data_IF_747069341550
#
_entry.id   IF_747069341550
#
_cell.length_a   1.000
_cell.length_b   1.000
_cell.length_c   1.000
_cell.angle_alpha   90.00
_cell.angle_beta   90.00
_cell.angle_gamma   90.00
#
_symmetry.space_group_name_H-M   'P 1'
#
loop_
_entity.id
_entity.type
_entity.pdbx_description
1 polymer ?
#
# COMPACT_ATOMS: atom_id res chain seq x y z
N UNK A 1 4.15 23.54 25.07
CA UNK A 1 3.92 24.17 24.00
C UNK A 1 3.36 23.28 23.23
N UNK A 2 2.11 23.18 22.68
CA UNK A 2 1.13 22.54 22.04
C UNK A 2 1.65 22.48 20.62
N UNK A 3 2.09 21.28 20.57
CA UNK A 3 2.42 20.32 19.02
C UNK A 3 1.54 20.90 18.28
N UNK A 4 2.22 21.46 16.90
CA UNK A 4 0.62 21.60 16.05
C UNK A 4 0.76 20.77 14.54
N UNK A 5 0.20 20.84 13.98
CA UNK A 5 0.45 20.11 12.81
C UNK A 5 1.21 21.18 11.88
N UNK A 6 2.33 20.57 11.05
CA UNK A 6 3.52 21.16 10.61
C UNK A 6 2.64 21.41 9.26
N UNK A 7 1.78 22.51 9.17
CA UNK A 7 1.37 22.55 7.76
C UNK A 7 1.97 23.06 6.40
N UNK A 8 3.00 23.72 7.20
CA UNK A 8 4.34 24.17 5.75
C UNK A 8 4.42 22.73 5.54
N UNK A 9 4.86 21.93 5.53
CA UNK A 9 5.54 20.46 5.50
C UNK A 9 4.79 19.83 4.82
N UNK A 10 2.62 19.79 4.81
CA UNK A 10 2.20 19.23 4.31
C UNK A 10 1.87 19.41 2.65
N UNK A 11 1.84 20.62 2.82
CA UNK A 11 1.33 21.58 1.71
C UNK A 11 3.16 21.36 0.83
N UNK A 12 4.10 21.39 1.16
CA UNK A 12 5.16 20.86 0.57
C UNK A 12 5.20 19.70 0.14
N UNK A 13 5.03 18.51 0.85
CA UNK A 13 4.80 17.40 0.51
C UNK A 13 3.62 17.17 -0.94
N UNK A 14 2.19 18.29 -0.78
CA UNK A 14 1.83 17.95 -1.95
C UNK A 14 2.25 18.39 -3.21
N UNK A 15 2.93 19.69 -3.20
CA UNK A 15 3.58 20.40 -4.04
C UNK A 15 4.45 19.27 -4.89
N UNK A 16 5.46 18.61 -4.44
CA UNK A 16 6.22 17.53 -4.53
C UNK A 16 5.87 16.58 -4.96
N UNK A 17 5.03 15.63 -4.45
CA UNK A 17 4.19 14.59 -4.71
C UNK A 17 3.41 15.00 -6.40
N UNK A 18 2.81 15.53 -6.66
CA UNK A 18 2.23 16.32 -7.98
C UNK A 18 2.38 16.31 -8.86
N UNK A 19 4.01 16.58 -8.20
CA UNK A 19 4.71 16.95 -9.53
C UNK A 19 6.20 15.88 -10.32
N UNK A 20 5.38 14.66 -9.86
CA UNK A 20 6.23 13.52 -9.94
C UNK A 20 5.27 12.82 -11.05
N UNK A 21 5.83 12.07 -12.09
CA UNK A 21 5.04 11.98 -13.55
C UNK A 21 4.05 10.83 -12.75
N UNK A 22 3.35 10.66 -13.35
CA UNK A 22 1.74 9.99 -13.09
C UNK A 22 1.93 8.55 -14.03
N UNK A 23 3.10 8.46 -14.48
CA UNK A 23 3.03 7.04 -15.14
C UNK A 23 4.14 6.28 -14.62
N UNK A 24 4.81 6.96 -13.45
CA UNK A 24 5.79 6.09 -12.60
C UNK A 24 5.39 5.94 -11.20
N UNK A 25 4.42 4.95 -10.61
CA UNK A 25 3.23 4.58 -9.87
C UNK A 25 4.78 4.27 -8.89
N UNK A 26 5.67 3.39 -8.93
CA UNK A 26 6.65 2.65 -8.06
C UNK A 26 7.55 3.99 -7.56
N UNK A 27 7.83 4.92 -8.27
CA UNK A 27 8.21 5.88 -8.14
C UNK A 27 7.97 7.09 -7.10
N UNK A 28 6.46 7.40 -7.30
CA UNK A 28 5.84 8.10 -6.30
C UNK A 28 5.96 7.48 -5.00
N UNK A 29 5.36 6.09 -4.59
CA UNK A 29 5.42 5.63 -3.91
C UNK A 29 6.72 5.55 -3.06
N UNK A 30 7.91 4.96 -3.99
CA UNK A 30 8.78 5.37 -2.79
C UNK A 30 8.87 6.49 -2.38
N UNK A 31 8.82 7.37 -3.43
CA UNK A 31 8.87 8.85 -2.83
C UNK A 31 7.90 8.79 -1.18
N UNK A 32 6.62 8.96 -1.57
CA UNK A 32 5.68 8.81 -0.88
C UNK A 32 6.61 8.26 0.68
N UNK A 33 6.62 7.15 0.42
CA UNK A 33 7.10 6.32 1.74
C UNK A 33 8.19 6.69 2.22
N UNK A 34 9.55 7.48 1.76
CA UNK A 34 9.84 8.63 2.56
C UNK A 34 9.63 9.44 2.98
N UNK A 35 8.79 10.04 2.04
CA UNK A 35 8.20 11.66 2.93
C UNK A 35 7.68 11.52 4.56
N UNK A 36 6.94 10.19 4.20
CA UNK A 36 5.81 10.12 5.47
C UNK A 36 6.52 9.70 6.46
N UNK A 37 7.85 9.17 6.49
CA UNK A 37 8.82 8.64 6.95
C UNK A 37 9.20 9.84 8.00
N UNK A 38 9.94 10.73 6.99
CA UNK A 38 10.58 11.89 7.39
C UNK A 38 9.49 12.99 8.15
N UNK A 39 8.26 12.64 7.46
CA UNK A 39 7.11 13.65 8.30
C UNK A 39 6.93 13.05 9.57
N UNK A 40 6.63 11.99 9.68
CA UNK A 40 6.24 11.43 11.44
C UNK A 40 7.43 10.93 12.29
N UNK A 41 9.14 11.21 12.04
CA UNK A 41 10.03 11.13 12.13
C UNK A 41 9.97 9.55 12.80
N UNK A 42 9.68 8.84 11.90
CA UNK A 42 9.74 6.98 11.53
C UNK A 42 11.13 6.65 11.08
N UNK A 43 11.56 5.63 11.55
CA UNK A 43 12.74 4.53 11.21
C UNK A 43 12.35 3.89 10.04
N UNK A 44 11.29 3.94 9.83
CA UNK A 44 10.93 2.60 8.69
C UNK A 44 9.49 2.94 8.22
N UNK A 45 9.40 2.73 6.54
CA UNK A 45 7.85 2.49 6.24
C UNK A 45 7.90 1.49 5.36
N UNK A 46 6.68 0.99 4.82
CA UNK A 46 5.90 -0.09 4.40
C UNK A 46 4.52 0.23 3.93
N UNK A 47 4.58 0.22 2.46
CA UNK A 47 3.03 -0.06 1.92
C UNK A 47 2.64 -1.36 1.71
N UNK A 48 1.26 -1.39 1.91
CA UNK A 48 0.29 -2.98 1.65
C UNK A 48 -0.61 -2.72 1.04
N UNK A 49 -0.93 -3.43 0.18
CA UNK A 49 -2.35 -3.50 -0.89
C UNK A 49 -2.76 -4.54 -0.32
N UNK A 50 -4.38 -4.35 0.05
CA UNK A 50 -4.98 -5.73 0.80
C UNK A 50 -6.20 -5.39 -0.15
N UNK A 51 -6.73 -6.32 -0.12
CA UNK A 51 -8.12 -7.44 -0.84
C UNK A 51 -8.69 -8.03 -0.28
N UNK A 52 -10.03 -8.06 -0.32
CA UNK A 52 -10.93 -8.82 0.08
C UNK A 52 -12.15 -9.12 -0.81
N UNK A 53 -11.65 -10.38 -1.37
CA UNK A 53 -12.22 -11.02 -2.49
C UNK A 53 -13.34 -12.34 -2.13
N UNK A 54 -13.44 -12.33 -0.25
CA UNK A 54 -14.24 -13.77 -0.15
C UNK A 54 -15.50 -13.48 -0.06
N UNK A 55 -15.97 -14.34 -0.30
CA UNK A 55 -17.55 -14.48 -0.03
C UNK A 55 -17.73 -14.08 1.50
N UNK A 56 -19.03 -13.52 1.63
CA UNK A 56 -19.39 -12.92 2.98
C UNK A 56 -19.84 -14.51 4.02
N UNK A 57 -20.18 -15.38 3.58
CA UNK A 57 -20.38 -16.71 4.30
C UNK A 57 -19.25 -17.26 4.38
N UNK A 58 -17.84 -17.08 4.03
CA UNK A 58 -16.69 -17.60 4.00
C UNK A 58 -15.56 -16.58 5.18
N UNK A 59 -16.16 -15.49 4.67
CA UNK A 59 -15.41 -14.04 5.56
C UNK A 59 -15.85 -14.21 7.12
N UNK A 60 -16.51 -15.18 7.52
CA UNK A 60 -16.83 -14.86 8.92
C UNK A 60 -16.15 -15.76 10.21
N UNK A 61 -16.11 -16.94 8.83
CA UNK A 61 -15.15 -17.72 9.91
C UNK A 61 -13.36 -17.57 9.56
N UNK A 62 -13.04 -16.65 8.62
CA UNK A 62 -11.57 -16.51 8.47
C UNK A 62 -11.00 -15.83 9.71
N UNK A 63 -10.19 -16.40 10.17
CA UNK A 63 -9.36 -14.91 11.33
C UNK A 63 -9.01 -13.69 11.14
N UNK A 64 -8.80 -13.62 9.43
CA UNK A 64 -8.10 -12.13 8.86
C UNK A 64 -9.88 -11.44 8.20
N UNK A 65 -10.76 -11.95 8.72
CA UNK A 65 -12.32 -11.30 8.04
C UNK A 65 -11.91 -11.24 6.58
N UNK A 66 -11.33 -12.28 5.43
CA UNK A 66 -11.24 -12.00 4.35
C UNK A 66 -10.32 -10.81 4.20
N UNK A 67 -9.68 -10.46 4.76
CA UNK A 67 -8.11 -9.78 4.04
C UNK A 67 -7.07 -10.57 3.66
N UNK A 68 -6.54 -9.68 2.51
CA UNK A 68 -5.03 -11.05 2.25
C UNK A 68 -4.27 -9.57 1.81
N UNK A 69 -3.13 -9.60 1.93
CA UNK A 69 -1.90 -8.96 1.40
C UNK A 69 -1.61 -9.35 0.18
N UNK A 70 -1.73 -8.21 -0.80
CA UNK A 70 -1.68 -8.60 -2.45
C UNK A 70 -0.02 -8.21 -2.74
N UNK A 71 0.15 -6.97 -2.14
CA UNK A 71 1.79 -6.79 -2.12
C UNK A 71 2.58 -6.24 -1.55
N UNK A 72 3.61 -5.67 -0.92
CA UNK A 72 4.51 -5.42 0.12
C UNK A 72 5.46 -4.47 -0.42
N UNK A 73 5.48 -3.14 -0.07
CA UNK A 73 6.30 -2.50 -0.52
C UNK A 73 7.21 -1.56 0.60
N UNK A 74 8.32 -2.57 1.00
CA UNK A 74 9.17 -1.43 2.09
C UNK A 74 9.97 0.13 1.27
N UNK A 75 10.18 1.06 2.06
CA UNK A 75 10.76 1.92 1.33
C UNK A 75 12.17 1.55 1.58
N UNK A 76 12.91 2.68 0.66
CA UNK A 76 13.88 2.16 -0.56
C UNK A 76 15.69 2.12 0.77
N UNK A 77 15.27 2.80 1.86
CA UNK A 77 16.20 3.28 2.88
C UNK A 77 16.23 1.32 3.62
N UNK A 78 15.40 0.31 3.75
CA UNK A 78 14.94 -0.49 4.43
C UNK A 78 15.29 -2.14 3.42
N UNK A 79 16.45 -2.53 2.72
CA UNK A 79 16.43 -2.89 2.25
C UNK A 79 16.81 -4.83 2.68
N UNK A 80 16.80 -4.41 4.46
CA UNK A 80 16.77 -5.90 5.26
C UNK A 80 15.12 -6.50 5.61
N UNK A 81 14.46 -5.60 5.02
CA UNK A 81 12.79 -6.26 5.50
C UNK A 81 12.91 -7.25 4.77
N UNK A 82 12.60 -8.70 5.79
CA UNK A 82 12.21 -9.93 4.45
C UNK A 82 10.79 -9.67 4.40
N UNK A 83 10.91 -9.43 3.68
CA UNK A 83 9.18 -9.70 3.08
C UNK A 83 8.54 -11.03 2.88
N UNK A 84 9.28 -12.06 3.52
CA UNK A 84 9.08 -13.35 2.98
C UNK A 84 8.72 -13.61 5.02
N UNK A 85 9.35 -13.02 5.92
CA UNK A 85 8.91 -13.58 7.17
C UNK A 85 7.55 -12.86 7.63
N UNK A 86 7.13 -11.35 6.57
CA UNK A 86 6.06 -10.58 6.72
C UNK A 86 5.02 -11.53 6.03
N UNK A 87 4.92 -11.83 4.95
CA UNK A 87 4.34 -12.41 4.19
C UNK A 87 3.92 -14.06 5.05
N UNK A 88 4.53 -14.89 5.35
CA UNK A 88 4.45 -16.53 5.91
C UNK A 88 3.50 -15.48 6.99
N UNK A 89 4.14 -15.16 7.80
CA UNK A 89 3.61 -14.26 9.13
C UNK A 89 1.91 -13.96 9.21
N UNK A 90 1.94 -12.76 7.89
CA UNK A 90 0.25 -12.72 7.89
C UNK A 90 -0.16 -13.85 7.48
N UNK A 91 0.00 -15.05 6.22
CA UNK A 91 -0.72 -16.16 5.71
C UNK A 91 -0.85 -17.25 7.00
N UNK A 92 -0.48 -17.44 8.24
CA UNK A 92 -0.13 -18.15 9.00
C UNK A 92 -2.21 -17.48 10.01
N UNK A 93 -2.88 -18.63 10.09
CA UNK A 93 -4.29 -18.10 10.73
C UNK A 93 -3.97 -18.26 12.11
N UNK A 94 -3.01 -18.95 12.64
CA UNK A 94 -2.68 -18.92 14.46
C UNK A 94 -1.74 -17.33 14.77
N UNK A 95 -1.11 -16.28 14.01
CA UNK A 95 -0.74 -15.37 14.25
C UNK A 95 -1.92 -13.91 14.43
N UNK A 96 -2.88 -14.01 13.62
CA UNK A 96 -4.20 -12.82 13.04
C UNK A 96 -4.92 -13.40 13.88
N UNK A 97 -5.41 -14.53 14.26
CA UNK A 97 -6.59 -15.36 15.23
C UNK A 97 -6.86 -14.28 16.15
N UNK A 98 -6.15 -14.21 17.19
CA UNK A 98 -6.72 -13.26 19.00
C UNK A 98 -5.47 -11.99 18.73
N UNK A 99 -5.04 -11.32 17.45
CA UNK A 99 -4.11 -10.50 17.31
C UNK A 99 -5.44 -9.23 17.57
N UNK A 100 -5.04 -8.77 18.54
CA UNK A 100 -5.79 -7.10 18.99
C UNK A 100 -5.57 -6.16 18.08
N UNK A 101 -4.48 -6.23 17.79
CA UNK A 101 -3.68 -5.09 16.78
C UNK A 101 -4.09 -4.88 15.71
N UNK A 102 -3.99 -6.13 14.63
CA UNK A 102 -4.41 -6.47 13.40
C UNK A 102 -6.30 -6.34 13.55
N UNK A 103 -6.98 -7.08 15.06
CA UNK A 103 -8.44 -6.95 14.67
C UNK A 103 -8.72 -5.69 14.59
N UNK A 104 -8.30 -4.65 15.27
CA UNK A 104 -8.32 -3.15 15.66
C UNK A 104 -8.38 -2.58 14.30
N UNK A 105 -7.30 -2.63 13.23
CA UNK A 105 -7.05 -2.24 12.04
C UNK A 105 -8.21 -2.46 11.22
N UNK A 106 -9.06 -3.72 11.05
CA UNK A 106 -10.06 -4.23 10.27
C UNK A 106 -11.11 -3.75 10.78
N UNK A 107 -11.70 -3.30 12.18
CA UNK A 107 -12.85 -2.83 12.57
C UNK A 107 -13.79 -1.96 12.00
N UNK A 108 -13.06 -1.28 11.08
CA UNK A 108 -13.69 -0.29 9.90
C UNK A 108 -13.30 -0.75 8.88
N UNK A 109 -13.34 -1.51 8.29
CA UNK A 109 -12.41 -1.47 6.92
C UNK A 109 -13.70 -1.07 6.04
N UNK A 110 -13.16 -0.85 4.82
CA UNK A 110 -13.97 0.30 4.09
C UNK A 110 -13.97 1.87 4.44
N UNK A 111 -13.23 1.84 5.03
CA UNK A 111 -12.95 3.89 5.15
C UNK A 111 -11.65 3.89 5.41
N UNK A 112 -11.19 5.03 5.03
CA UNK A 112 -9.90 5.77 5.42
C UNK A 112 -9.95 6.37 6.91
N UNK A 113 -8.77 5.89 7.49
CA UNK A 113 -8.45 5.80 8.59
C UNK A 113 -6.86 5.77 9.52
N UNK A 114 -6.53 6.17 10.60
CA UNK A 114 -5.44 6.31 11.07
C UNK A 114 -5.04 5.61 12.45
N UNK A 115 -4.68 5.36 12.81
CA UNK A 115 -4.17 4.97 13.70
C UNK A 115 -2.78 4.93 15.15
N UNK A 116 -2.85 5.20 15.60
CA UNK A 116 -1.46 4.91 16.93
C UNK A 116 -2.09 3.73 17.37
N UNK A 117 -0.92 3.19 18.57
CA UNK A 117 -0.69 1.62 18.96
C UNK A 117 -1.91 1.77 19.93
N UNK A 118 -2.68 3.20 20.67
CA UNK A 118 -3.29 2.98 21.66
C UNK A 118 -4.72 3.20 21.31
N UNK A 119 -4.81 3.69 20.17
CA UNK A 119 -6.60 3.59 19.52
C UNK A 119 -6.60 2.51 19.73
N UNK A 120 -5.76 0.97 19.06
CA UNK A 120 -6.17 -0.21 18.88
C UNK A 120 -6.13 -0.85 19.92
N UNK A 121 -5.09 -0.79 20.89
CA UNK A 121 -4.74 -1.55 22.01
C UNK A 121 -4.69 -0.35 23.39
N UNK A 122 -6.13 -0.02 24.01
CA UNK A 122 -5.83 1.30 25.20
C UNK A 122 -5.24 0.50 26.01
N UNK A 123 -4.25 1.52 26.82
CA UNK A 123 -3.65 1.33 28.12
C UNK A 123 -2.59 -0.50 27.81
N UNK A 124 -2.34 -1.10 26.67
CA UNK A 124 -1.41 -2.57 26.33
C UNK A 124 0.44 -1.70 27.13
N UNK A 125 0.70 -2.35 27.73
CA UNK A 125 2.27 -1.66 27.66
C UNK A 125 2.89 -2.03 26.84
N UNK A 126 4.35 -1.56 26.43
CA UNK A 126 5.19 -1.66 25.62
C UNK A 126 5.03 -3.30 24.72
N UNK A 127 5.39 -4.34 25.88
CA UNK A 127 5.71 -5.82 25.86
C UNK A 127 4.98 -6.08 25.56
N UNK A 128 3.34 -5.93 25.57
CA UNK A 128 2.04 -6.57 25.31
C UNK A 128 1.63 -6.26 23.47
N UNK A 129 2.26 -4.68 23.53
CA UNK A 129 1.74 -4.12 22.22
C UNK A 129 3.44 -5.07 20.86
N UNK A 130 4.23 -5.19 21.58
CA UNK A 130 5.58 -6.25 21.03
C UNK A 130 5.19 -7.66 21.24
N UNK A 131 3.95 -7.97 21.80
CA UNK A 131 4.00 -10.19 21.54
C UNK A 131 3.97 -10.24 20.11
N UNK A 132 3.53 -9.52 19.47
CA UNK A 132 3.37 -9.92 17.61
C UNK A 132 4.99 -10.00 17.31
N UNK A 133 5.34 -11.19 16.43
CA UNK A 133 6.39 -11.84 16.10
C UNK A 133 6.95 -11.09 14.96
N UNK A 134 5.71 -9.96 14.18
CA UNK A 134 6.87 -8.92 13.38
C UNK A 134 7.26 -7.67 14.11
N UNK A 135 6.85 -7.11 15.45
CA UNK A 135 7.17 -6.47 16.27
C UNK A 135 8.38 -6.57 16.57
N UNK A 136 8.82 -7.46 17.53
CA UNK A 136 10.01 -8.18 17.31
C UNK A 136 11.14 -8.76 16.33
N UNK A 137 10.56 -9.26 14.95
CA UNK A 137 11.50 -9.48 14.42
C UNK A 137 12.36 -8.27 13.24
N UNK A 138 11.55 -7.07 13.42
CA UNK A 138 11.78 -5.96 12.84
C UNK A 138 12.17 -4.73 13.57
N UNK A 139 12.02 -5.11 15.20
CA UNK A 139 12.88 -4.08 16.19
C UNK A 139 11.49 -3.32 16.00
N UNK A 140 10.54 -3.54 16.01
CA UNK A 140 9.39 -2.35 15.92
C UNK A 140 9.25 -1.82 17.89
N UNK A 141 9.42 -0.55 17.67
CA UNK A 141 8.86 -0.32 19.30
C UNK A 141 7.67 0.38 19.55
N UNK A 142 6.80 1.27 18.31
CA UNK A 142 5.69 1.73 18.40
C UNK A 142 5.52 1.98 17.03
N UNK A 143 4.25 1.71 16.66
CA UNK A 143 3.57 2.02 15.13
C UNK A 143 2.45 2.94 14.89
N UNK A 144 2.76 4.03 14.15
CA UNK A 144 1.23 4.77 13.21
C UNK A 144 0.95 4.49 12.27
N UNK A 145 -0.33 3.97 12.08
CA UNK A 145 -0.83 3.31 10.86
C UNK A 145 -1.53 4.11 10.01
N UNK A 146 -1.32 4.01 8.49
CA UNK A 146 -2.49 4.66 7.74
C UNK A 146 -3.09 3.78 7.17
N UNK A 147 -4.19 3.99 6.96
CA UNK A 147 -5.60 3.31 5.91
C UNK A 147 -6.07 4.08 4.89
N UNK A 148 -5.91 3.51 3.33
CA UNK A 148 -6.44 4.53 2.54
C UNK A 148 -7.43 3.61 2.17
N UNK A 149 -8.82 3.40 2.11
CA UNK A 149 -9.83 2.59 1.63
C UNK A 149 -10.63 2.97 0.12
N UNK A 150 -10.44 2.18 -0.83
CA UNK A 150 -10.45 2.26 -2.24
C UNK A 150 -11.60 2.46 -2.72
N UNK A 151 -11.93 1.41 -2.28
CA UNK A 151 -13.56 0.72 -1.50
C UNK A 151 -13.94 -0.12 -0.46
N UNK A 152 -15.19 -0.81 -0.21
CA UNK A 152 -15.25 -2.17 0.75
C UNK A 152 -14.71 -3.74 0.64
N UNK A 153 -13.75 -3.39 -0.13
CA UNK A 153 -12.85 -4.82 -0.73
C UNK A 153 -11.44 -4.35 -0.84
N UNK A 154 -11.20 -3.22 -0.94
CA UNK A 154 -9.30 -2.77 -1.54
C UNK A 154 -8.84 -1.82 -0.67
N UNK A 155 -7.94 -1.97 0.26
CA UNK A 155 -7.41 -0.59 1.12
C UNK A 155 -5.67 -0.86 0.72
N UNK A 156 -5.53 0.57 0.91
CA UNK A 156 -3.77 0.35 0.93
C UNK A 156 -3.63 1.19 2.66
N UNK A 157 -2.82 0.51 2.95
CA UNK A 157 -2.05 0.78 4.35
C UNK A 157 -0.69 1.08 4.08
N UNK A 158 -0.33 2.27 5.29
CA UNK A 158 0.75 2.57 5.09
C UNK A 158 1.57 2.53 6.73
N UNK A 159 2.36 1.95 7.25
CA UNK A 159 2.96 1.17 8.08
C UNK A 159 4.36 2.45 8.23
N UNK A 160 4.16 3.30 9.46
CA UNK A 160 5.30 3.73 9.88
C UNK A 160 5.80 3.02 11.01
N UNK A 161 6.96 3.02 11.42
CA UNK A 161 7.85 2.50 12.43
C UNK A 161 8.68 2.96 13.49
N UNK A 162 8.87 3.07 14.57
CA UNK A 162 9.42 3.71 15.45
C UNK A 162 10.14 2.22 15.98
N UNK A 163 11.99 2.68 16.03
CA UNK A 163 12.85 1.79 17.08
C UNK A 163 13.07 2.36 18.01
N UNK A 164 12.72 3.90 18.28
CA UNK A 164 12.94 4.28 19.59
C UNK A 164 11.39 4.04 20.40
N UNK A 165 11.77 4.24 22.02
CA UNK A 165 10.56 4.08 22.84
C UNK A 165 9.98 5.50 22.71
N UNK A 166 10.18 6.53 21.58
CA UNK A 166 9.01 7.54 21.44
C UNK A 166 7.88 7.17 21.01
N UNK A 167 6.64 7.29 21.84
CA UNK A 167 5.52 6.67 21.11
C UNK A 167 4.86 7.54 20.37
N UNK A 168 3.96 7.30 19.09
CA UNK A 168 3.39 8.21 18.15
C UNK A 168 2.24 8.96 18.73
N UNK A 169 2.25 10.25 19.08
CA UNK A 169 0.91 10.68 19.52
C UNK A 169 -0.10 10.95 18.48
N UNK A 170 -1.10 11.65 18.87
CA UNK A 170 -2.18 12.26 18.24
C UNK A 170 -2.43 12.83 17.44
N UNK A 171 -1.53 13.58 17.25
CA UNK A 171 -0.85 14.87 16.12
C UNK A 171 -0.55 13.93 15.00
N UNK A 172 0.67 13.05 15.33
CA UNK A 172 1.22 12.55 13.60
C UNK A 172 0.37 11.53 13.53
N UNK A 173 -1.00 11.04 14.03
CA UNK A 173 -2.27 10.55 13.49
C UNK A 173 -2.97 11.06 12.87
N UNK A 174 -3.43 12.69 13.25
CA UNK A 174 -4.33 13.31 12.49
C UNK A 174 -3.44 13.87 11.66
N UNK A 175 -2.33 14.63 11.31
CA UNK A 175 -1.18 14.52 10.54
C UNK A 175 -1.17 13.31 9.25
N UNK A 176 -1.50 11.82 9.53
CA UNK A 176 -0.99 11.12 8.41
C UNK A 176 -2.63 10.97 7.57
N UNK A 177 -3.30 11.15 8.69
CA UNK A 177 -4.88 11.20 8.12
C UNK A 177 -5.39 12.24 6.98
N UNK A 178 -5.00 13.74 7.25
CA UNK A 178 -4.78 14.39 6.13
C UNK A 178 -4.39 14.15 5.14
N UNK A 179 -3.55 13.65 5.04
CA UNK A 179 -2.72 13.15 3.99
C UNK A 179 -3.31 12.40 3.47
N UNK A 180 -3.94 11.02 4.17
CA UNK A 180 -4.18 10.19 3.37
C UNK A 180 -5.92 10.66 2.92
N UNK A 181 -6.64 11.77 3.08
CA UNK A 181 -7.36 12.01 2.22
C UNK A 181 -7.26 12.23 0.54
N UNK A 182 -5.83 12.53 0.22
CA UNK A 182 -5.86 13.49 -0.69
C UNK A 182 -5.04 12.47 -1.49
N UNK A 183 -4.78 11.09 -0.87
CA UNK A 183 -4.31 10.01 -1.50
C UNK A 183 -4.83 9.17 -2.23
N UNK A 184 -6.31 9.57 -2.39
CA UNK A 184 -7.85 8.75 -3.37
C UNK A 184 -6.94 8.23 -4.94
N UNK A 185 -6.96 9.35 -5.70
CA UNK A 185 -6.15 9.28 -6.96
C UNK A 185 -5.29 8.32 -6.98
N UNK A 186 -3.85 8.45 -6.42
CA UNK A 186 -3.10 7.89 -6.32
C UNK A 186 -2.81 6.35 -5.65
N UNK A 187 -3.48 5.78 -4.88
CA UNK A 187 -3.88 4.77 -4.36
C UNK A 187 -4.99 3.80 -5.40
N UNK A 188 -6.06 4.41 -5.73
CA UNK A 188 -6.85 4.24 -6.58
C UNK A 188 -5.55 3.87 -8.44
N UNK A 189 -4.88 4.03 -8.85
CA UNK A 189 -3.94 4.04 -9.54
C UNK A 189 -2.74 3.38 -9.36
N UNK A 190 -2.32 2.65 -7.65
CA UNK A 190 -1.51 2.13 -7.43
C UNK A 190 -2.38 0.17 -7.39
N UNK A 191 -3.49 0.49 -7.43
CA UNK A 191 -4.28 -0.57 -7.01
C UNK A 191 -4.48 -1.35 -8.42
N UNK A 192 -4.72 -0.02 -9.46
CA UNK A 192 -5.01 -0.65 -10.54
C UNK A 192 -3.52 -1.15 -11.51
N UNK A 193 -2.45 -0.64 -10.92
CA UNK A 193 -1.19 -1.51 -11.49
C UNK A 193 -1.12 -2.51 -10.83
N UNK A 194 -1.71 -2.95 -9.93
CA UNK A 194 -1.88 -4.72 -9.57
C UNK A 194 -2.62 -5.09 -10.40
N UNK A 195 -3.89 -4.90 -10.62
CA UNK A 195 -4.96 -5.21 -11.14
C UNK A 195 -5.95 -5.86 -10.45
N UNK A 196 -6.34 -4.88 -9.49
CA UNK A 196 -6.90 -5.11 -8.60
C UNK A 196 -8.57 -4.41 -8.37
N UNK A 197 -8.77 -2.95 -9.19
CA UNK A 197 -10.04 -2.77 -9.91
C UNK A 197 -11.45 -3.59 -9.97
N UNK A 198 -12.37 -2.93 -9.72
CA UNK A 198 -13.18 -4.03 -9.89
C UNK A 198 -13.48 -4.58 -11.67
N UNK A 199 -13.37 -5.67 -11.75
CA UNK A 199 -13.55 -6.17 -13.42
C UNK A 199 -12.14 -6.84 -13.78
N UNK A 200 -10.99 -6.11 -13.12
CA UNK A 200 -10.12 -6.60 -13.21
C UNK A 200 -9.42 -8.31 -12.85
N UNK A 201 -8.22 -8.74 -13.37
CA UNK A 201 -7.79 -9.60 -12.48
C UNK A 201 -6.29 -9.77 -12.19
N UNK A 202 -6.22 -10.10 -10.72
CA UNK A 202 -4.30 -9.71 -10.57
C UNK A 202 -3.34 -9.75 -11.18
N UNK A 203 -2.40 -8.99 -11.85
CA UNK A 203 -1.57 -9.21 -12.11
C UNK A 203 -0.34 -10.03 -11.65
N UNK A 204 0.49 -11.00 -12.02
CA UNK A 204 1.89 -11.24 -11.82
C UNK A 204 2.42 -10.21 -11.75
N UNK A 205 3.72 -10.83 -11.25
CA UNK A 205 4.69 -9.58 -11.53
C UNK A 205 5.72 -9.62 -12.55
N UNK A 206 5.51 -10.10 -13.28
CA UNK A 206 5.82 -10.32 -14.55
C UNK A 206 4.72 -9.10 -16.02
N UNK A 207 3.20 -9.61 -15.69
CA UNK A 207 2.57 -8.74 -16.29
C UNK A 207 2.57 -7.30 -16.02
N UNK A 208 2.88 -7.47 -14.28
CA UNK A 208 3.12 -5.73 -14.03
C UNK A 208 4.23 -5.12 -14.55
N UNK A 209 5.13 -5.40 -14.77
CA UNK A 209 6.32 -5.44 -15.34
C UNK A 209 6.23 -4.53 -17.06
N UNK A 210 5.25 -5.45 -17.36
CA UNK A 210 4.58 -5.16 -18.75
C UNK A 210 4.18 -3.79 -18.83
N UNK A 211 2.61 -3.95 -17.61
CA UNK A 211 2.37 -2.93 -17.47
C UNK A 211 3.09 -1.71 -17.23
N UNK A 212 3.80 -1.46 -16.15
CA UNK A 212 4.62 -0.39 -16.47
C UNK A 212 5.30 0.20 -17.55
N UNK A 213 5.42 -0.49 -18.09
CA UNK A 213 6.19 0.11 -19.42
C UNK A 213 5.32 0.17 -20.65
N UNK A 214 3.87 -0.04 -20.53
CA UNK A 214 2.44 0.31 -20.95
C UNK A 214 2.44 1.89 -20.86
N UNK A 215 2.69 2.08 -19.55
CA UNK A 215 2.56 3.66 -19.04
C UNK A 215 3.17 4.97 -19.70
N UNK A 216 4.67 4.05 -20.36
CA UNK A 216 5.69 4.89 -21.04
C UNK A 216 5.63 5.22 -22.29
N UNK A 217 6.58 5.38 -22.61
CA UNK A 217 6.79 5.51 -24.26
C UNK A 217 7.07 4.81 -25.55
N UNK A 218 7.46 3.50 -24.54
CA UNK A 218 8.67 2.59 -25.07
C UNK A 218 6.91 1.46 -26.03
N UNK A 219 8.28 0.92 -27.62
CA UNK A 219 7.53 0.53 -28.34
C UNK A 219 7.24 -1.38 -27.59
N UNK A 220 6.51 -1.98 -28.25
CA UNK A 220 6.54 -3.91 -27.61
C UNK A 220 8.10 -4.09 -27.74
N UNK A 221 9.20 -3.57 -29.18
CA UNK A 221 10.59 -4.12 -29.07
C UNK A 221 11.21 -3.50 -28.01
N UNK A 222 10.86 -2.37 -27.49
CA UNK A 222 11.70 -2.06 -26.72
C UNK A 222 11.74 -2.71 -25.12
N UNK A 223 10.27 -2.90 -25.20
CA UNK A 223 9.84 -3.76 -23.94
C UNK A 223 10.81 -4.78 -24.28
N UNK A 224 10.40 -5.91 -25.56
CA UNK A 224 10.75 -6.77 -25.39
C UNK A 224 12.40 -6.86 -24.68
N UNK A 225 12.67 -5.88 -25.38
CA UNK A 225 14.69 -5.87 -25.19
C UNK A 225 14.85 -5.55 -23.67
N UNK A 226 14.09 -4.43 -23.31
CA UNK A 226 14.27 -4.18 -21.74
C UNK A 226 14.04 -4.99 -20.50
N UNK A 227 13.24 -6.20 -21.28
CA UNK A 227 12.95 -7.24 -19.94
C UNK A 227 13.64 -8.49 -20.42
N UNK A 228 14.20 -8.42 -21.13
CA UNK A 228 15.57 -9.40 -21.59
C UNK A 228 14.49 -10.75 -22.96
N UNK A 229 13.24 -10.60 -23.13
CA UNK A 229 12.35 -11.23 -23.78
C UNK A 229 11.96 -11.08 -25.32
N UNK A 230 11.73 -12.35 -26.24
CA UNK A 230 11.51 -12.33 -27.28
C UNK A 230 10.44 -11.24 -27.51
N UNK A 231 10.35 -10.72 -29.03
CA UNK A 231 9.39 -9.62 -29.26
C UNK A 231 8.20 -10.47 -29.50
N UNK A 232 7.81 -11.84 -29.71
CA UNK A 232 6.29 -12.95 -28.88
C UNK A 232 6.08 -13.28 -28.10
N UNK A 233 7.12 -13.06 -26.59
CA UNK A 233 6.89 -13.07 -25.73
C UNK A 233 6.41 -11.94 -24.85
N UNK A 234 7.16 -10.82 -25.43
CA UNK A 234 6.51 -9.36 -25.21
C UNK A 234 5.33 -8.80 -25.72
N UNK A 235 4.50 -9.51 -26.40
CA UNK A 235 3.68 -9.33 -27.40
C UNK A 235 2.59 -10.24 -26.53
N UNK A 236 2.43 -11.29 -25.93
CA UNK A 236 2.17 -12.51 -25.16
C UNK A 236 1.95 -11.75 -23.65
N UNK A 237 2.50 -11.19 -23.33
CA UNK A 237 2.80 -10.76 -21.82
C UNK A 237 1.63 -9.08 -22.33
N UNK A 238 1.94 -8.25 -23.16
CA UNK A 238 0.99 -7.41 -23.33
C UNK A 238 -0.32 -7.61 -23.41
N UNK A 239 -0.55 -8.63 -24.30
CA UNK A 239 -2.20 -9.36 -24.51
C UNK A 239 -2.64 -9.54 -23.22
N UNK A 240 -1.75 -10.20 -22.55
CA UNK A 240 -2.26 -10.71 -21.00
C UNK A 240 -2.80 -9.39 -20.10
N UNK A 241 -1.88 -8.51 -20.03
CA UNK A 241 -2.40 -7.51 -19.47
C UNK A 241 -3.23 -7.05 -19.77
N UNK A 242 -3.79 -6.22 -21.13
CA UNK A 242 -4.87 -6.12 -21.85
C UNK A 242 -6.09 -7.06 -21.65
N UNK A 243 -6.63 -8.10 -21.28
CA UNK A 243 -7.22 -9.33 -21.21
C UNK A 243 -7.35 -9.14 -19.93
N UNK A 244 -6.38 -9.21 -18.96
CA UNK A 244 -6.70 -9.19 -17.43
C UNK A 244 -7.57 -8.15 -16.91
N UNK A 245 -6.73 -6.54 -17.20
CA UNK A 245 -7.26 -5.08 -17.17
C UNK A 245 -8.59 -4.68 -17.72
N UNK A 246 -8.87 -5.77 -19.04
CA UNK A 246 -10.51 -5.34 -20.04
C UNK A 246 -10.14 -4.19 -20.37
N UNK A 247 -9.11 -3.86 -21.34
CA UNK A 247 -9.18 -3.39 -22.55
C UNK A 247 -8.03 -3.58 -23.76
N UNK A 248 -8.58 -3.15 -25.04
CA UNK A 248 -8.08 -3.83 -26.10
C UNK A 248 -6.89 -3.02 -27.24
N UNK A 249 -6.53 -1.56 -26.25
CA UNK A 249 -5.50 -1.49 -26.77
C UNK A 249 -4.41 -0.46 -25.68
N UNK A 250 -3.44 -0.05 -25.82
CA UNK A 250 -2.58 0.76 -25.21
C UNK A 250 -3.33 2.21 -25.40
N UNK A 251 -3.94 2.88 -25.95
CA UNK A 251 -4.96 4.06 -25.78
C UNK A 251 -5.74 3.95 -25.18
N UNK A 252 -7.03 2.77 -25.15
CA UNK A 252 -7.94 2.89 -24.36
C UNK A 252 -7.28 2.57 -22.56
N UNK A 253 -6.51 1.80 -22.43
CA UNK A 253 -5.49 1.76 -21.47
C UNK A 253 -4.81 3.18 -20.94
N UNK A 254 -4.67 3.78 -21.79
CA UNK A 254 -3.61 4.93 -20.93
C UNK A 254 -5.18 6.36 -20.65
N UNK A 255 -6.00 6.34 -21.79
CA UNK A 255 -7.20 6.76 -20.97
C UNK A 255 -7.77 6.63 -19.88
N UNK A 256 -8.28 5.61 -19.92
CA UNK A 256 -8.63 5.26 -18.48
C UNK A 256 -7.17 5.20 -16.79
N UNK A 257 -6.27 5.44 -17.04
CA UNK A 257 -5.05 5.55 -16.43
C UNK A 257 -5.13 7.20 -15.93
N UNK A 258 -5.27 8.16 -17.01
CA UNK A 258 -5.00 9.19 -16.78
C UNK A 258 -6.88 9.83 -16.76
N UNK A 259 -8.13 8.81 -16.18
CA UNK A 259 -9.35 9.21 -16.01
C UNK A 259 -9.20 8.89 -14.53
N UNK A 260 -8.49 8.25 -14.03
CA UNK A 260 -8.51 7.99 -11.89
C UNK A 260 -7.94 9.05 -11.52
N UNK A 261 -7.32 10.10 -12.04
CA UNK A 261 -7.74 11.64 -11.15
C UNK A 261 -8.95 11.99 -10.76
N UNK A 262 -10.19 11.68 -11.45
CA UNK A 262 -11.80 12.24 -11.40
C UNK A 262 -12.11 11.22 -10.27
N UNK A 263 -12.67 11.04 -9.04
CA UNK A 263 -13.80 10.52 -8.45
C UNK A 263 -15.24 10.55 -9.07
N UNK A 264 -15.15 9.59 -9.30
CA UNK A 264 -17.17 9.55 -10.02
C UNK A 264 -17.79 8.57 -8.46
#
# INVERSE_FOLDING_TARGET
MESKIEWERVELLWREFLAIPINSPDIMLQWLLEELKSLCRAQQSTCVLCLNDMSPSLRRNDPRLGWRAVAWVPSATNPFQDMTYAKRWAEDPSNVADNECYLGFVRDAGTTRSFIMDDVMPGATPEEARKDGLYRYYQVQDRLVGIHAISPKIEVYFYLDRESDERFGTLERDQLQYILEGLGPFCRRLAFSYGLLNGQTKLSPRERETFLFLLGDKSEKEIAAEMGLSLRSAHQNVVAVYRKLGFSSRASLMSSWMDLQGGS
#
